data_IF_909195768925
#
_entry.id   IF_909195768925
#
_cell.length_a   1.000
_cell.length_b   1.000
_cell.length_c   1.000
_cell.angle_alpha   90.00
_cell.angle_beta   90.00
_cell.angle_gamma   90.00
#
_symmetry.space_group_name_H-M   'P 1'
#
loop_
_entity.id
_entity.type
_entity.pdbx_description
1 polymer ?
#
# COMPACT_ATOMS: atom_id res chain seq x y z
N UNK A 1 10.81 4.37 -16.34
CA UNK A 1 10.44 3.77 -15.09
C UNK A 1 9.95 5.51 -14.10
N UNK A 2 8.69 5.19 -13.69
CA UNK A 2 8.17 6.18 -12.45
C UNK A 2 8.99 6.28 -11.60
N UNK A 3 9.48 8.09 -10.94
CA UNK A 3 10.63 8.06 -10.19
C UNK A 3 9.67 7.48 -8.19
N UNK A 4 10.53 6.61 -7.60
CA UNK A 4 9.50 6.34 -6.72
C UNK A 4 10.51 6.98 -5.33
N UNK A 5 9.22 7.75 -4.90
CA UNK A 5 9.21 8.81 -3.46
C UNK A 5 9.27 8.43 -2.85
N UNK A 6 9.61 8.52 -1.34
CA UNK A 6 9.50 8.49 0.01
C UNK A 6 8.72 9.16 0.61
N UNK A 7 7.38 9.51 1.30
CA UNK A 7 6.66 9.66 2.13
C UNK A 7 6.73 8.68 3.87
N UNK A 8 6.43 9.68 4.50
CA UNK A 8 6.30 9.88 6.03
C UNK A 8 4.49 9.48 6.33
N UNK A 9 4.23 8.43 6.70
CA UNK A 9 2.64 7.93 7.22
C UNK A 9 2.72 7.63 8.73
N UNK A 10 2.25 8.07 9.87
CA UNK A 10 2.54 7.42 11.12
C UNK A 10 3.96 7.33 11.42
N UNK A 11 4.94 8.27 11.37
CA UNK A 11 6.64 8.03 11.55
C UNK A 11 6.83 7.12 10.51
N UNK A 12 6.08 6.10 9.73
CA UNK A 12 7.14 5.23 8.58
C UNK A 12 7.10 5.93 7.60
N UNK A 13 8.52 5.07 6.59
CA UNK A 13 7.73 5.05 5.41
C UNK A 13 7.23 4.92 4.44
N UNK A 14 6.56 5.68 3.86
CA UNK A 14 5.67 4.83 3.01
C UNK A 14 6.33 5.30 0.74
N UNK A 15 6.39 4.33 0.16
CA UNK A 15 6.63 4.69 -0.94
C UNK A 15 5.77 5.06 -1.73
N UNK A 16 5.82 5.90 -2.78
CA UNK A 16 5.07 6.73 -3.46
C UNK A 16 5.07 6.94 -4.81
N UNK A 17 4.40 7.06 -5.97
CA UNK A 17 4.58 7.18 -7.40
C UNK A 17 3.47 8.68 -7.52
N UNK A 18 4.13 9.52 -8.16
CA UNK A 18 3.23 10.56 -9.00
C UNK A 18 2.96 10.16 -9.61
N UNK A 19 1.22 10.23 -9.98
CA UNK A 19 0.56 9.63 -11.45
C UNK A 19 0.48 11.68 -12.01
N UNK A 20 1.04 11.43 -13.17
CA UNK A 20 0.92 12.70 -14.01
C UNK A 20 -0.60 12.91 -14.65
N UNK A 21 -0.95 11.64 -15.07
CA UNK A 21 -2.67 11.99 -15.24
C UNK A 21 -3.85 11.90 -14.76
N UNK A 22 -3.53 11.69 -13.57
CA UNK A 22 -4.83 11.52 -12.90
C UNK A 22 -4.32 13.08 -11.52
N UNK A 23 -3.14 13.67 -11.75
CA UNK A 23 -2.65 14.53 -10.87
C UNK A 23 -2.91 14.20 -9.26
N UNK A 24 -2.19 12.79 -8.89
CA UNK A 24 -2.43 12.40 -7.78
C UNK A 24 -0.91 11.17 -7.08
N UNK A 25 -1.01 11.03 -5.97
CA UNK A 25 -0.48 10.23 -5.39
C UNK A 25 -0.50 9.08 -5.33
N UNK A 26 -0.13 7.71 -5.67
CA UNK A 26 -0.53 6.48 -5.83
C UNK A 26 0.82 6.19 -4.37
N UNK A 27 0.07 5.51 -3.43
CA UNK A 27 1.41 4.47 -3.00
C UNK A 27 1.21 3.25 -2.62
N UNK A 28 2.21 2.43 -2.10
CA UNK A 28 2.61 1.08 -1.88
C UNK A 28 1.63 0.34 -0.99
N UNK A 29 0.18 -0.24 -1.55
CA UNK A 29 -0.59 -0.69 -0.45
C UNK A 29 -0.09 -1.66 0.43
N UNK A 30 0.85 -2.57 0.33
CA UNK A 30 1.62 -3.22 1.06
C UNK A 30 2.69 -2.56 2.12
N UNK A 31 2.87 -1.28 2.28
CA UNK A 31 3.40 -0.16 3.03
C UNK A 31 2.63 0.41 4.23
N UNK A 32 1.39 0.88 3.09
CA UNK A 32 -0.06 1.34 4.19
C UNK A 32 -0.75 -0.14 4.72
N UNK A 33 -0.25 -1.11 4.39
CA UNK A 33 -1.11 -2.26 5.21
C UNK A 33 -0.13 -2.58 6.36
N UNK A 34 1.22 -2.11 6.23
CA UNK A 34 2.32 -2.53 7.19
C UNK A 34 1.98 -1.38 8.07
N UNK A 35 2.24 0.20 7.69
CA UNK A 35 1.84 1.08 8.67
C UNK A 35 0.52 0.66 9.76
N UNK A 36 -0.52 0.32 9.11
CA UNK A 36 -1.82 0.43 9.58
C UNK A 36 -1.68 -1.02 10.47
N UNK A 37 -1.46 -1.70 10.55
CA UNK A 37 -1.33 -3.17 11.28
C UNK A 37 -0.36 -3.40 11.98
N UNK A 38 0.71 -1.83 11.79
CA UNK A 38 1.68 -2.13 12.94
C UNK A 38 2.67 -3.28 13.02
N UNK A 39 2.82 -3.80 12.03
CA UNK A 39 3.99 -4.48 11.49
C UNK A 39 4.54 -4.42 10.18
N UNK A 40 5.43 -5.13 10.50
CA UNK A 40 7.08 -4.71 9.71
C UNK A 40 7.70 -6.07 8.75
N UNK A 41 6.81 -7.03 9.01
CA UNK A 41 6.87 -8.13 8.22
C UNK A 41 7.06 -8.20 7.19
N UNK A 42 7.63 -8.12 5.88
CA UNK A 42 6.68 -7.80 4.16
C UNK A 42 6.06 -9.18 4.12
N UNK A 43 6.71 -10.08 4.43
CA UNK A 43 5.87 -11.79 3.83
C UNK A 43 4.64 -11.55 4.73
N UNK A 44 4.45 -11.04 5.74
CA UNK A 44 3.38 -10.80 6.38
C UNK A 44 2.00 -9.88 6.10
N UNK A 45 2.38 -8.89 5.40
CA UNK A 45 2.08 -7.63 5.18
C UNK A 45 1.26 -8.25 3.36
N UNK A 46 2.46 -8.71 3.11
CA UNK A 46 2.14 -9.33 1.92
C UNK A 46 0.67 -10.26 1.86
N UNK A 47 0.99 -11.41 2.54
CA UNK A 47 0.28 -12.26 3.04
C UNK A 47 -1.38 -11.81 3.52
N UNK A 48 -1.51 -10.52 4.18
CA UNK A 48 -2.49 -9.93 4.58
C UNK A 48 -3.20 -9.31 3.46
N UNK A 49 -2.33 -8.68 2.36
CA UNK A 49 -3.02 -8.33 1.51
C UNK A 49 -3.88 -9.16 0.42
N UNK A 50 -3.06 -10.04 0.17
CA UNK A 50 -3.38 -11.22 -0.96
C UNK A 50 -5.24 -11.73 0.14
N UNK A 51 -5.15 -11.71 1.38
CA UNK A 51 -5.99 -12.73 2.03
C UNK A 51 -7.38 -11.14 1.68
N UNK A 52 -6.87 -9.74 2.17
CA UNK A 52 -7.71 -8.29 1.91
C UNK A 52 -8.58 -8.75 0.98
N UNK A 53 -7.50 -8.54 -0.20
CA UNK A 53 -7.78 -8.52 -1.96
C UNK A 53 -9.08 -9.70 -2.21
N UNK A 54 -8.74 -11.18 -1.67
CA UNK A 54 -9.36 -12.31 -2.07
C UNK A 54 -10.45 -12.08 -1.21
N UNK A 55 -10.73 -11.16 0.05
CA UNK A 55 -12.05 -11.12 0.67
C UNK A 55 -12.88 -10.06 -0.01
N UNK A 56 -12.08 -8.47 0.09
CA UNK A 56 -12.77 -7.71 -0.71
C UNK A 56 -13.77 -7.86 -2.35
N UNK A 57 -13.00 -9.18 -2.80
CA UNK A 57 -13.56 -9.66 -4.35
C UNK A 57 -14.86 -10.47 -4.10
N UNK A 58 -14.64 -11.12 -2.76
CA UNK A 58 -15.69 -11.67 -2.25
C UNK A 58 -16.95 -11.03 -1.86
N UNK A 59 -16.70 -9.83 -1.53
CA UNK A 59 -17.72 -8.99 -1.01
C UNK A 59 -18.51 -7.65 -2.46
N UNK A 60 -17.94 -7.77 -3.06
CA UNK A 60 -18.02 -7.60 -4.40
C UNK A 60 -17.38 -5.41 -4.02
N UNK A 61 -16.30 -5.49 -3.48
CA UNK A 61 -15.94 -4.42 -3.26
C UNK A 61 -14.67 -3.96 -3.57
N UNK A 62 -14.07 -4.59 -5.36
CA UNK A 62 -13.06 -3.59 -5.81
C UNK A 62 -13.13 -3.58 -7.08
#
# INVERSE_FOLDING_TARGET
>A
MSKISIRLLDDREVRAVWDERNAGWWFSVLDIIGVLRNEDDPEKNRNYWKYLKAKLKREGNQ
#
